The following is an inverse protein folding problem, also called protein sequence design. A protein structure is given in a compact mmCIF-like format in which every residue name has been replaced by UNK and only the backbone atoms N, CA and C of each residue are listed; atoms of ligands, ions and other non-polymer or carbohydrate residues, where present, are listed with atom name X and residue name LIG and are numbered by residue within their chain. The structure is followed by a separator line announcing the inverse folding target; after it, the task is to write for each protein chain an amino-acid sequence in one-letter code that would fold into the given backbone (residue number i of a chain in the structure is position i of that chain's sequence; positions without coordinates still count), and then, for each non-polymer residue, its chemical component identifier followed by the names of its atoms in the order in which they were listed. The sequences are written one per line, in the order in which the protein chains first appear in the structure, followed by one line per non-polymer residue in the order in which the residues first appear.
data_IF_208423005090
#
_entry.id   IF_208423005090
#
_cell.length_a   1.000
_cell.length_b   1.000
_cell.length_c   1.000
_cell.angle_alpha   90.00
_cell.angle_beta   90.00
_cell.angle_gamma   90.00
#
_symmetry.space_group_name_H-M   'P 1'
#
loop_
_entity.id
_entity.type
_entity.pdbx_description
1 polymer ?
#
# COMPACT_ATOMS: atom_id res chain seq x y z
N UNK A 1 -36.28 24.48 -36.75
CA UNK A 1 -36.75 22.56 -36.43
C UNK A 1 -35.30 21.77 -36.37
N UNK A 2 -34.46 21.17 -37.00
CA UNK A 2 -33.24 20.39 -36.96
C UNK A 2 -32.24 20.90 -36.02
N UNK A 3 -32.18 22.11 -35.21
CA UNK A 3 -31.85 22.72 -34.08
C UNK A 3 -31.87 22.31 -32.97
N UNK A 4 -33.67 22.34 -32.82
CA UNK A 4 -34.27 22.65 -31.75
C UNK A 4 -33.64 20.97 -31.48
N UNK A 5 -34.24 20.24 -32.17
CA UNK A 5 -34.34 18.60 -32.12
C UNK A 5 -33.33 17.99 -31.47
N UNK A 6 -31.69 18.74 -32.00
CA UNK A 6 -30.53 18.62 -31.91
C UNK A 6 -30.22 19.15 -30.34
N UNK A 7 -30.87 20.26 -29.89
CA UNK A 7 -30.70 20.97 -28.51
C UNK A 7 -31.65 19.66 -27.80
N UNK A 8 -32.67 19.28 -28.00
CA UNK A 8 -33.23 18.11 -26.98
C UNK A 8 -32.39 16.98 -26.81
N UNK A 9 -31.77 16.30 -28.02
CA UNK A 9 -31.39 15.38 -27.96
C UNK A 9 -29.75 15.13 -27.31
N UNK A 10 -28.94 16.88 -27.28
CA UNK A 10 -28.11 17.15 -26.33
C UNK A 10 -28.51 17.31 -24.54
N UNK A 11 -29.52 17.76 -24.15
CA UNK A 11 -30.23 17.83 -22.73
C UNK A 11 -29.93 16.79 -22.47
N UNK A 12 -31.16 15.30 -23.22
CA UNK A 12 -31.68 14.28 -22.97
C UNK A 12 -30.33 13.64 -22.08
N UNK A 13 -29.53 14.02 -23.33
CA UNK A 13 -28.18 13.25 -23.57
C UNK A 13 -27.10 14.36 -21.65
N UNK A 14 -27.43 15.05 -21.67
CA UNK A 14 -26.69 15.57 -19.89
C UNK A 14 -27.17 15.66 -19.18
N UNK A 15 -29.25 15.04 -18.82
CA UNK A 15 -29.39 14.32 -17.90
C UNK A 15 -29.00 13.12 -17.82
N UNK A 16 -29.12 12.24 -19.08
CA UNK A 16 -29.02 10.80 -18.60
C UNK A 16 -26.79 10.94 -17.98
N UNK A 17 -26.32 11.70 -18.49
CA UNK A 17 -24.85 11.69 -18.07
C UNK A 17 -24.62 12.48 -16.28
N UNK A 18 -25.53 13.07 -16.37
CA UNK A 18 -26.02 13.46 -14.61
C UNK A 18 -26.17 12.41 -13.72
N UNK A 19 -27.25 11.34 -14.80
CA UNK A 19 -27.67 10.67 -13.75
C UNK A 19 -27.03 9.41 -13.33
N UNK A 20 -25.89 9.19 -14.96
CA UNK A 20 -24.55 8.10 -14.39
C UNK A 20 -23.66 8.70 -13.51
N UNK A 21 -23.63 9.71 -13.65
CA UNK A 21 -22.68 10.65 -12.50
C UNK A 21 -22.87 10.24 -10.99
N UNK A 22 -24.04 10.48 -10.76
CA UNK A 22 -24.93 9.72 -9.67
C UNK A 22 -24.55 8.59 -9.24
N UNK A 23 -24.63 7.72 -9.82
CA UNK A 23 -24.56 6.32 -10.14
C UNK A 23 -22.97 5.91 -9.43
N UNK A 24 -22.75 6.68 -10.21
CA UNK A 24 -20.97 6.67 -10.24
C UNK A 24 -20.54 6.81 -8.71
N UNK A 25 -20.85 8.11 -8.13
CA UNK A 25 -20.76 8.84 -7.01
C UNK A 25 -21.32 7.07 -5.59
N UNK A 26 -22.38 6.91 -5.97
CA UNK A 26 -23.42 5.98 -5.20
C UNK A 26 -22.47 4.13 -5.10
N UNK A 27 -21.56 4.28 -6.23
CA UNK A 27 -20.89 3.00 -6.85
C UNK A 27 -19.32 3.14 -5.65
N UNK A 28 -18.77 4.59 -5.92
CA UNK A 28 -17.56 4.74 -4.91
C UNK A 28 -18.22 4.96 -3.36
N UNK A 29 -19.08 5.28 -3.23
CA UNK A 29 -19.70 5.53 -1.90
C UNK A 29 -19.72 4.20 -1.11
N UNK A 30 -20.33 3.26 -1.74
CA UNK A 30 -20.68 1.84 -1.37
C UNK A 30 -19.25 0.89 -1.27
N UNK A 31 -17.99 1.27 -2.09
CA UNK A 31 -16.70 0.69 -2.15
C UNK A 31 -15.91 1.64 -0.91
N UNK A 32 -15.95 2.69 -1.04
CA UNK A 32 -15.21 3.15 0.08
C UNK A 32 -15.79 3.10 1.96
N UNK A 33 -17.26 2.80 1.38
CA UNK A 33 -17.20 2.42 2.95
C UNK A 33 -17.12 1.65 3.38
N UNK A 34 -16.82 0.26 2.57
CA UNK A 34 -16.46 -1.12 2.78
C UNK A 34 -14.93 -1.31 2.98
N UNK A 35 -14.05 -0.17 2.37
CA UNK A 35 -12.73 0.19 2.65
C UNK A 35 -12.62 0.56 4.11
N UNK A 36 -13.56 1.70 4.29
CA UNK A 36 -13.18 2.12 5.81
C UNK A 36 -13.07 1.41 6.64
N UNK A 37 -14.29 0.34 6.66
CA UNK A 37 -14.48 -0.71 7.64
C UNK A 37 -13.28 -1.92 7.81
N UNK A 38 -12.59 -2.28 6.55
CA UNK A 38 -11.66 -2.74 6.25
C UNK A 38 -10.55 -2.13 6.91
N UNK A 39 -10.21 -1.17 6.77
CA UNK A 39 -9.03 0.15 7.26
C UNK A 39 -9.35 -0.40 8.97
N UNK A 40 -10.54 -0.33 9.52
CA UNK A 40 -10.59 -0.24 11.07
C UNK A 40 -10.13 -1.98 11.21
N UNK A 41 -10.24 -2.84 10.48
CA UNK A 41 -9.86 -4.22 11.18
C UNK A 41 -8.99 -4.39 11.05
N UNK A 42 -7.85 -3.69 10.16
CA UNK A 42 -6.13 -3.87 9.89
C UNK A 42 -6.18 -3.11 10.75
N UNK A 43 -6.49 -2.16 11.65
CA UNK A 43 -6.29 -0.95 12.61
C UNK A 43 -6.19 -2.40 14.00
N UNK A 44 -7.20 -3.20 13.73
CA UNK A 44 -7.22 -4.14 15.24
C UNK A 44 -5.98 -5.36 15.32
N UNK A 45 -5.90 -5.66 13.66
CA UNK A 45 -4.79 -6.48 13.70
C UNK A 45 -3.92 -6.29 14.27
N UNK A 46 -3.41 -5.07 13.56
CA UNK A 46 -2.42 -4.34 14.23
C UNK A 46 -2.19 -4.16 15.70
N UNK A 47 -3.15 -3.90 16.14
CA UNK A 47 -3.06 -3.65 17.59
C UNK A 47 -2.81 -4.81 18.41
N UNK A 48 -3.58 -6.03 18.19
CA UNK A 48 -3.24 -7.66 18.33
C UNK A 48 -1.67 -8.19 17.61
N UNK A 49 -1.19 -7.52 17.31
CA UNK A 49 -0.03 -7.91 16.58
C UNK A 49 1.18 -7.21 17.43
N UNK A 50 0.92 -5.70 18.06
CA UNK A 50 1.62 -5.31 18.79
C UNK A 50 1.22 -5.98 20.19
N UNK A 51 0.42 -6.39 20.65
CA UNK A 51 0.12 -7.25 21.97
C UNK A 51 0.79 -8.27 21.61
N UNK A 52 0.93 -9.34 20.97
CA UNK A 52 1.28 -10.44 20.43
C UNK A 52 2.83 -10.31 20.76
N UNK A 53 3.72 -9.42 19.89
CA UNK A 53 4.79 -8.94 20.42
C UNK A 53 5.56 -8.40 21.64
N UNK A 54 4.37 -8.76 23.01
CA UNK A 54 4.92 -8.33 24.03
C UNK A 54 5.33 -9.56 24.68
N UNK A 55 6.99 -9.75 25.68
CA UNK A 55 7.44 -10.94 25.83
C UNK A 55 6.15 -11.52 27.40
N UNK A 56 5.52 -10.75 27.85
CA UNK A 56 4.89 -11.05 28.98
C UNK A 56 3.74 -12.59 28.43
N UNK A 57 3.45 -12.01 27.38
CA UNK A 57 2.50 -13.29 26.59
C UNK A 57 3.16 -14.50 26.45
N UNK A 58 2.14 -15.67 26.89
CA UNK A 58 3.05 -16.84 26.47
C UNK A 58 2.72 -17.49 25.44
N UNK A 59 3.02 -18.15 24.81
CA UNK A 59 2.55 -19.18 23.46
C UNK A 59 1.10 -19.33 23.78
N UNK A 60 0.35 -19.91 24.18
CA UNK A 60 -0.83 -20.10 24.49
C UNK A 60 -1.69 -18.62 23.94
N UNK A 61 -1.38 -17.59 25.06
CA UNK A 61 -2.17 -16.31 24.85
C UNK A 61 -1.61 -15.94 23.55
N UNK A 62 -0.35 -16.14 22.32
CA UNK A 62 -0.45 -16.23 21.54
C UNK A 62 -1.24 -16.49 20.44
N UNK A 63 -1.59 -18.11 20.67
CA UNK A 63 -2.27 -18.58 19.96
C UNK A 63 -3.84 -17.79 19.81
N UNK A 64 -4.49 -17.78 21.15
CA UNK A 64 -5.96 -16.87 21.15
C UNK A 64 -5.59 -15.70 20.71
N UNK A 65 -4.59 -14.55 20.53
CA UNK A 65 -5.21 -13.41 19.52
C UNK A 65 -4.63 -14.11 18.25
N UNK A 66 -4.05 -14.95 17.73
CA UNK A 66 -3.88 -15.85 16.27
C UNK A 66 -5.23 -16.04 15.78
N UNK A 67 -6.18 -16.57 16.56
CA UNK A 67 -7.41 -17.02 16.32
C UNK A 67 -8.42 -15.59 16.27
N UNK A 68 -8.33 -14.95 16.95
CA UNK A 68 -8.69 -13.57 16.63
C UNK A 68 -8.20 -13.08 15.35
N UNK A 69 -7.08 -13.21 15.13
CA UNK A 69 -6.31 -12.30 13.61
C UNK A 69 -6.80 -13.25 12.43
N UNK A 70 -7.02 -14.64 12.91
CA UNK A 70 -7.79 -15.60 11.39
C UNK A 70 -9.13 -14.52 11.86
N UNK A 71 -10.14 -14.91 12.69
CA UNK A 71 -11.64 -14.14 12.12
C UNK A 71 -11.54 -12.81 11.61
N UNK A 72 -10.42 -11.89 11.80
CA UNK A 72 -10.90 -10.58 11.33
C UNK A 72 -10.11 -10.55 10.02
N UNK A 73 -9.42 -11.30 9.51
CA UNK A 73 -9.08 -11.97 8.10
C UNK A 73 -9.47 -12.28 7.29
N UNK A 74 -10.92 -13.37 8.01
CA UNK A 74 -11.77 -13.68 7.33
C UNK A 74 -12.43 -13.00 6.93
N UNK A 75 -12.90 -12.23 8.09
CA UNK A 75 -13.81 -10.91 7.83
C UNK A 75 -13.44 -9.75 6.69
N UNK A 76 -12.41 -9.78 6.71
CA UNK A 76 -11.52 -9.28 5.64
C UNK A 76 -12.09 -9.56 4.23
N UNK A 77 -11.80 -10.76 4.12
CA UNK A 77 -12.31 -11.39 2.73
C UNK A 77 -13.39 -11.58 2.73
N UNK A 78 -14.56 -11.68 3.32
CA UNK A 78 -15.83 -11.72 3.43
C UNK A 78 -16.30 -10.34 3.22
N UNK A 79 -15.78 -9.01 3.31
CA UNK A 79 -16.08 -7.93 2.79
C UNK A 79 -15.75 -7.74 1.28
N UNK A 80 -14.42 -8.24 1.10
CA UNK A 80 -14.44 -8.00 -0.31
C UNK A 80 -15.09 -8.61 -1.64
N UNK A 81 -15.98 -10.01 -0.99
CA UNK A 81 -16.14 -10.43 -1.73
C UNK A 81 -18.04 -10.66 -1.56
N UNK A 82 -18.36 -9.61 -0.78
CA UNK A 82 -19.62 -9.41 -0.70
C UNK A 82 -20.01 -7.87 -0.88
N UNK A 83 -18.75 -6.72 -1.09
CA UNK A 83 -19.46 -5.69 -1.26
C UNK A 83 -20.02 -5.74 -2.61
N UNK A 84 -21.17 -5.03 -3.20
CA UNK A 84 -21.21 -4.94 -4.46
C UNK A 84 -22.59 -4.11 -4.60
N UNK A 85 -22.57 -3.56 -5.58
CA UNK A 85 -23.53 -2.61 -6.43
C UNK A 85 -24.47 -2.68 -7.71
N UNK A 86 -25.43 -2.94 -7.39
CA UNK A 86 -26.41 -3.86 -8.54
C UNK A 86 -26.21 -4.88 -9.23
N UNK A 87 -25.77 -6.01 -8.33
CA UNK A 87 -25.36 -7.26 -8.27
C UNK A 87 -23.79 -7.29 -8.71
N UNK A 88 -22.88 -6.35 -9.32
CA UNK A 88 -21.51 -6.72 -9.40
C UNK A 88 -20.59 -6.38 -8.17
N UNK A 89 -19.76 -7.15 -7.83
CA UNK A 89 -18.97 -7.23 -6.93
C UNK A 89 -17.98 -5.79 -7.63
N UNK A 90 -17.80 -5.24 -6.19
CA UNK A 90 -16.75 -3.88 -6.68
C UNK A 90 -15.20 -4.40 -6.39
N UNK A 91 -14.94 -5.08 -4.86
CA UNK A 91 -13.60 -5.10 -4.47
C UNK A 91 -12.92 -6.66 -4.85
N UNK A 92 -13.21 -7.59 -5.50
CA UNK A 92 -13.00 -9.00 -5.55
C UNK A 92 -12.09 -8.94 -6.94
N UNK A 93 -11.73 -7.54 -7.45
CA UNK A 93 -10.76 -7.61 -9.23
C UNK A 93 -11.70 -7.56 -9.81
N UNK A 94 -12.86 -8.13 -10.31
CA UNK A 94 -13.48 -8.75 -11.10
C UNK A 94 -14.44 -7.90 -11.83
N UNK A 95 -14.31 -6.40 -11.83
CA UNK A 95 -14.77 -5.70 -12.54
C UNK A 95 -13.89 -5.07 -13.41
N UNK A 96 -12.37 -4.93 -13.30
CA UNK A 96 -11.66 -4.23 -14.11
C UNK A 96 -11.93 -2.68 -14.13
N UNK A 97 -11.60 -2.46 -15.45
CA UNK A 97 -11.49 -0.55 -15.46
C UNK A 97 -13.12 -0.41 -16.03
N UNK A 98 -14.16 0.00 -14.80
CA UNK A 98 -15.38 0.72 -15.37
C UNK A 98 -15.16 2.13 -15.95
N UNK A 99 -16.33 2.16 -16.79
CA UNK A 99 -16.48 3.40 -17.94
C UNK A 99 -17.79 4.28 -17.48
N UNK A 100 -17.53 5.44 -16.46
CA UNK A 100 -19.06 6.39 -16.19
C UNK A 100 -18.82 7.29 -17.71
N UNK A 101 -20.25 7.27 -18.76
CA UNK A 101 -20.46 8.47 -19.52
C UNK A 101 -20.84 9.49 -18.89
N UNK A 102 -19.96 10.06 -18.57
CA UNK A 102 -20.17 11.83 -17.87
C UNK A 102 -20.79 12.88 -19.26
N UNK A 103 -20.75 12.40 -20.15
CA UNK A 103 -21.09 13.50 -21.02
C UNK A 103 -22.10 13.56 -22.15
N UNK A 104 -22.95 14.53 -22.74
CA UNK A 104 -23.57 13.48 -24.05
C UNK A 104 -22.76 13.35 -25.48
N UNK A 105 -21.77 13.24 -25.61
CA UNK A 105 -21.02 12.95 -26.15
C UNK A 105 -20.32 12.06 -26.38
N UNK A 106 -20.26 11.12 -27.51
CA UNK A 106 -18.98 9.87 -26.84
C UNK A 106 -17.26 10.13 -26.30
N UNK A 107 -17.12 8.89 -25.90
CA UNK A 107 -15.61 9.33 -25.28
C UNK A 107 -15.61 10.93 -23.94
N UNK A 108 -16.67 11.14 -23.42
CA UNK A 108 -16.64 11.71 -22.34
C UNK A 108 -16.58 10.87 -20.56
N UNK A 109 -15.79 10.61 -20.85
CA UNK A 109 -15.56 9.37 -19.54
C UNK A 109 -15.23 9.83 -18.22
N UNK A 110 -15.22 9.02 -17.62
CA UNK A 110 -14.43 9.14 -16.31
C UNK A 110 -14.35 7.74 -15.62
N UNK A 111 -13.24 7.47 -15.67
CA UNK A 111 -12.47 5.98 -15.13
C UNK A 111 -12.85 5.44 -14.08
N UNK A 112 -12.59 4.90 -13.52
CA UNK A 112 -12.52 4.16 -11.98
C UNK A 112 -11.60 2.23 -12.58
N UNK A 113 -11.31 1.98 -11.87
CA UNK A 113 -9.85 0.75 -11.89
C UNK A 113 -10.39 0.17 -10.61
N UNK A 114 -11.33 -1.07 -10.80
CA UNK A 114 -11.30 -1.91 -9.61
C UNK A 114 -9.95 -2.56 -9.23
N UNK A 115 -10.46 -2.67 -7.85
CA UNK A 115 -9.67 -2.94 -6.89
C UNK A 115 -9.81 -4.35 -6.32
N UNK A 116 -8.51 -4.80 -6.15
CA UNK A 116 -9.03 -6.32 -5.68
C UNK A 116 -8.15 -5.95 -4.08
N UNK A 117 -9.16 -6.56 -3.20
CA UNK A 117 -9.03 -6.41 -1.59
C UNK A 117 -9.22 -8.12 -1.30
N UNK A 118 -9.06 -8.93 -2.53
CA UNK A 118 -9.10 -10.50 -1.62
C UNK A 118 -7.82 -10.60 -1.17
N UNK A 119 -7.91 -10.97 0.36
CA UNK A 119 -6.69 -11.25 1.26
C UNK A 119 -5.16 -12.13 0.55
N UNK A 120 -5.76 -12.70 -0.15
CA UNK A 120 -4.60 -13.16 -1.00
C UNK A 120 -3.32 -12.02 -2.02
N UNK A 121 -4.10 -10.94 -2.22
CA UNK A 121 -3.75 -10.02 -3.58
C UNK A 121 -3.12 -8.76 -2.92
N UNK A 122 -2.94 -8.59 -1.68
CA UNK A 122 -2.42 -7.45 -1.19
C UNK A 122 -1.98 -7.90 0.43
N UNK A 123 -0.96 -6.79 0.64
CA UNK A 123 0.17 -7.08 1.58
C UNK A 123 1.49 -6.12 1.48
N UNK A 124 2.84 -6.90 2.11
CA UNK A 124 4.10 -6.59 1.89
C UNK A 124 4.75 -7.35 0.71
N UNK A 125 4.83 -6.44 -0.21
CA UNK A 125 6.08 -7.13 -1.19
C UNK A 125 7.48 -6.83 -0.23
N UNK A 126 8.03 -8.37 -0.34
CA UNK A 126 9.28 -8.17 0.29
C UNK A 126 10.52 -8.59 -0.15
N UNK A 127 11.76 -8.23 -0.16
CA UNK A 127 12.68 -9.03 -0.67
C UNK A 127 13.84 -8.84 0.36
N UNK A 128 14.49 -9.92 1.35
CA UNK A 128 15.93 -9.70 2.27
C UNK A 128 16.76 -10.29 1.58
N UNK A 129 17.61 -9.82 2.11
CA UNK A 129 18.96 -10.08 1.60
C UNK A 129 19.56 -11.23 2.46
N UNK A 130 20.42 -12.26 1.72
CA UNK A 130 20.85 -13.38 2.22
C UNK A 130 22.07 -12.75 3.44
N UNK A 131 22.00 -13.64 4.94
CA UNK A 131 22.72 -13.46 5.87
C UNK A 131 24.46 -13.48 5.18
N UNK A 132 25.21 -12.48 5.00
CA UNK A 132 26.43 -12.83 4.41
C UNK A 132 27.28 -13.94 5.64
N UNK A 133 27.72 -15.13 5.43
CA UNK A 133 28.39 -15.81 6.28
C UNK A 133 29.97 -15.29 7.35
N UNK A 134 29.96 -14.98 8.24
CA UNK A 134 30.74 -14.88 9.38
C UNK A 134 31.47 -14.46 9.19
N UNK A 135 32.68 -13.71 9.14
CA UNK A 135 33.87 -13.69 8.42
C UNK A 135 35.24 -12.90 10.05
N UNK A 136 36.82 -13.37 9.26
CA UNK A 136 37.50 -13.30 9.87
C UNK A 136 38.25 -11.92 10.48
N UNK A 137 37.62 -11.19 9.30
CA UNK A 137 38.91 -9.83 9.51
C UNK A 137 38.38 -8.44 8.56
N UNK A 138 37.01 -9.10 7.65
CA UNK A 138 36.31 -7.87 6.70
C UNK A 138 34.46 -7.69 7.07
N UNK A 139 34.26 -6.45 6.85
CA UNK A 139 33.11 -6.41 6.50
C UNK A 139 32.13 -7.22 5.01
N UNK A 140 31.89 -8.10 5.33
CA UNK A 140 31.00 -8.65 3.89
C UNK A 140 29.69 -8.56 3.29
N UNK A 141 28.88 -7.48 4.28
CA UNK A 141 27.62 -6.96 4.16
C UNK A 141 27.05 -6.46 2.58
N UNK A 142 28.30 -6.01 1.82
CA UNK A 142 28.12 -5.72 0.81
C UNK A 142 29.48 -5.85 0.04
N UNK A 143 29.77 -6.36 -1.12
CA UNK A 143 31.03 -6.16 -1.96
C UNK A 143 30.68 -4.65 -2.62
N UNK A 144 32.00 -4.46 -2.82
CA UNK A 144 31.83 -2.99 -3.12
C UNK A 144 30.87 -3.58 -4.89
N UNK A 145 30.00 -2.36 -5.22
CA UNK A 145 29.12 -2.62 -6.01
C UNK A 145 28.14 -2.17 -6.51
N UNK A 146 26.87 -2.70 -7.46
CA UNK A 146 25.94 -1.28 -8.04
C UNK A 146 24.58 -2.80 -7.55
N UNK A 147 23.35 -2.69 -6.78
CA UNK A 147 22.13 -2.51 -7.12
C UNK A 147 21.39 -2.33 -7.94
N UNK A 148 19.91 -2.96 -8.86
CA UNK A 148 19.01 -1.55 -9.60
C UNK A 148 17.98 -2.25 -8.57
N UNK A 149 17.13 -1.23 -7.89
CA UNK A 149 16.11 -1.70 -7.22
C UNK A 149 14.89 -0.86 -8.65
N UNK A 150 13.92 -1.67 -8.68
CA UNK A 150 12.84 -1.16 -9.75
C UNK A 150 11.60 -1.46 -9.17
N UNK A 151 11.06 -0.64 -8.82
CA UNK A 151 9.53 -0.99 -8.01
C UNK A 151 8.36 0.14 -8.83
N UNK A 152 7.50 -0.40 -8.71
CA UNK A 152 6.50 0.78 -8.88
C UNK A 152 6.21 2.13 -9.50
N UNK A 153 7.15 2.57 -8.69
CA UNK A 153 7.27 4.13 -9.39
C UNK A 153 8.34 4.47 -10.30
N UNK A 154 9.05 3.67 -10.55
CA UNK A 154 10.40 3.60 -10.94
C UNK A 154 11.50 2.35 -10.59
N UNK A 155 12.99 2.67 -11.49
CA UNK A 155 13.72 2.30 -11.70
C UNK A 155 14.99 2.96 -10.87
N UNK A 156 15.92 2.69 -9.83
CA UNK A 156 17.39 3.56 -9.87
C UNK A 156 18.48 2.61 -9.08
N UNK A 157 19.72 2.92 -9.52
CA UNK A 157 20.77 2.28 -9.04
C UNK A 157 21.13 2.76 -7.48
N UNK A 158 21.45 1.93 -6.65
CA UNK A 158 22.13 2.00 -5.38
C UNK A 158 23.60 1.33 -5.67
N UNK A 159 24.45 2.42 -5.33
CA UNK A 159 26.34 1.70 -5.33
C UNK A 159 26.60 1.73 -3.49
N UNK A 160 26.87 0.70 -3.25
CA UNK A 160 27.31 -0.01 -2.11
C UNK A 160 28.86 -0.05 -2.43
N UNK A 161 29.02 -0.07 -0.46
CA UNK A 161 30.96 -0.08 -0.63
C UNK A 161 30.67 -1.23 0.30
N UNK A 162 32.00 -1.49 -0.05
CA UNK A 162 32.72 -2.58 1.10
C UNK A 162 32.75 -2.65 2.59
N UNK A 163 32.77 -1.23 2.98
CA UNK A 163 32.88 -1.01 4.52
C UNK A 163 31.28 -0.24 5.59
N UNK A 164 29.67 -0.44 3.75
CA UNK A 164 28.87 -0.33 4.45
C UNK A 164 28.53 -1.17 5.35
N UNK A 165 27.66 -0.36 6.62
CA UNK A 165 27.06 -1.55 7.44
C UNK A 165 25.71 -1.55 6.63
N UNK A 166 24.40 -2.52 7.04
CA UNK A 166 23.53 -2.79 6.72
C UNK A 166 22.69 -1.58 6.87
N UNK A 167 22.88 -0.79 7.95
CA UNK A 167 22.35 0.05 8.44
C UNK A 167 22.42 1.27 7.59
N UNK A 168 23.78 1.49 7.21
CA UNK A 168 23.89 2.82 6.23
C UNK A 168 23.60 2.23 4.60
N UNK A 169 23.41 1.38 4.47
CA UNK A 169 22.70 1.15 3.20
C UNK A 169 21.36 1.06 3.54
N UNK A 170 20.49 0.42 4.38
CA UNK A 170 18.81 0.95 4.28
C UNK A 170 18.47 2.43 4.68
N UNK A 171 19.55 2.95 5.21
CA UNK A 171 19.08 4.95 5.52
C UNK A 171 19.65 5.65 3.96
N UNK A 172 20.64 4.55 3.49
CA UNK A 172 20.40 5.11 1.90
C UNK A 172 19.43 5.12 0.87
N UNK A 173 19.28 3.81 1.15
CA UNK A 173 17.75 3.52 0.58
C UNK A 173 16.54 4.20 0.67
N UNK A 174 16.20 4.80 1.70
CA UNK A 174 15.63 5.23 2.74
C UNK A 174 15.51 6.89 2.26
N UNK A 175 16.71 7.12 2.18
CA UNK A 175 16.62 9.16 1.21
C UNK A 175 16.72 8.97 0.14
N UNK A 176 17.22 8.01 -0.30
CA UNK A 176 17.35 8.65 -1.99
C UNK A 176 16.37 7.52 -3.08
N UNK A 177 16.44 6.02 -2.47
CA UNK A 177 16.19 5.48 -3.43
C UNK A 177 14.66 5.55 -3.21
N UNK A 178 13.86 5.41 -1.88
CA UNK A 178 12.34 5.26 -1.86
C UNK A 178 11.44 6.22 -2.64
N UNK A 179 11.93 7.48 -2.70
CA UNK A 179 10.73 8.50 -3.44
C UNK A 179 11.07 8.00 -4.84
N UNK A 180 11.73 7.53 -5.23
CA UNK A 180 12.07 7.14 -6.37
C UNK A 180 10.87 5.66 -6.94
N UNK A 181 11.10 4.82 -6.02
CA UNK A 181 11.43 3.46 -7.40
C UNK A 181 9.81 2.86 -5.73
N UNK A 182 9.93 3.95 -4.64
CA UNK A 182 8.38 2.98 -3.77
C UNK A 182 8.85 2.02 -3.09
N UNK A 183 9.90 1.63 -2.85
CA UNK A 183 10.45 0.62 -1.69
C UNK A 183 11.45 1.23 -0.70
N UNK A 184 10.89 0.65 0.51
CA UNK A 184 11.88 1.13 1.96
C UNK A 184 12.73 -0.22 2.59
N UNK A 185 13.34 0.31 3.05
CA UNK A 185 14.34 -0.71 3.63
C UNK A 185 14.39 -0.45 5.25
N UNK A 186 14.71 -2.00 6.02
CA UNK A 186 15.08 -1.98 7.22
C UNK A 186 15.97 -2.79 7.35
N UNK A 187 17.09 -2.79 8.33
CA UNK A 187 17.87 -3.39 8.37
C UNK A 187 18.10 -3.98 9.72
N UNK A 188 18.75 -5.06 10.34
CA UNK A 188 19.00 -5.99 11.43
C UNK A 188 19.91 -7.28 11.39
N UNK A 189 20.72 -7.35 12.32
CA UNK A 189 22.06 -7.48 12.55
C UNK A 189 21.36 -8.83 13.38
N UNK A 190 21.39 -10.00 13.30
CA UNK A 190 21.22 -10.93 14.26
C UNK A 190 22.21 -12.25 13.98
N UNK A 191 22.93 -12.50 14.83
CA UNK A 191 23.66 -13.78 15.07
C UNK A 191 23.66 -14.60 16.12
N UNK A 192 24.11 -15.88 16.27
CA UNK A 192 23.82 -16.72 17.29
C UNK A 192 25.18 -17.35 17.66
N UNK A 193 25.61 -17.23 19.00
CA UNK A 193 27.10 -17.37 19.77
C UNK A 193 26.75 -18.99 20.43
N UNK A 194 27.29 -19.54 19.42
CA UNK A 194 27.59 -20.81 20.11
C UNK A 194 28.59 -21.08 21.13
N UNK A 195 28.89 -21.98 22.57
CA UNK A 195 30.22 -21.86 23.20
C UNK A 195 30.03 -23.58 23.64
N UNK A 196 31.36 -23.99 23.80
CA UNK A 196 31.34 -25.08 24.77
C UNK A 196 30.95 -24.71 26.04
N UNK A 197 30.30 -25.94 26.45
CA UNK A 197 30.02 -26.42 28.06
C UNK A 197 30.69 -26.15 29.12
N UNK A 198 30.90 -25.70 30.41
CA UNK A 198 31.73 -25.17 31.74
C UNK A 198 32.49 -24.45 31.11
N UNK A 199 32.66 -23.20 30.44
CA UNK A 199 33.73 -22.69 30.59
C UNK A 199 33.86 -21.36 30.65
N UNK A 200 34.34 -20.45 30.80
CA UNK A 200 34.48 -19.34 30.98
C UNK A 200 34.85 -18.46 29.76
N UNK A 201 34.36 -17.43 29.30
CA UNK A 201 34.89 -16.11 28.13
C UNK A 201 34.89 -15.23 28.39
N UNK A 202 35.86 -14.36 28.11
CA UNK A 202 36.27 -13.11 27.74
C UNK A 202 36.51 -12.42 26.40
N UNK A 203 36.52 -11.59 25.77
CA UNK A 203 36.58 -11.06 24.63
C UNK A 203 35.92 -9.83 24.09
N UNK A 204 36.28 -9.10 23.70
CA UNK A 204 36.25 -7.74 22.79
C UNK A 204 34.74 -7.56 21.89
N UNK A 205 33.84 -6.68 21.91
CA UNK A 205 32.55 -6.59 21.00
C UNK A 205 32.51 -5.06 20.61
N UNK A 206 32.57 -4.71 19.26
CA UNK A 206 32.15 -3.86 18.75
C UNK A 206 31.16 -3.99 17.89
N UNK A 207 30.18 -2.57 17.87
CA UNK A 207 29.20 -2.46 17.06
C UNK A 207 28.56 -0.94 17.02
N UNK A 208 27.50 -0.84 18.13
CA UNK A 208 27.27 1.16 17.84
C UNK A 208 28.42 1.69 18.25
N UNK A 209 29.28 1.28 19.58
CA UNK A 209 30.70 1.72 20.10
C UNK A 209 31.45 1.94 19.32
N UNK A 210 32.53 2.86 18.76
CA UNK A 210 33.72 3.07 18.60
C UNK A 210 34.79 2.87 19.05
N UNK A 211 34.61 2.47 19.99
CA UNK A 211 35.84 1.65 21.16
C UNK A 211 35.31 0.27 21.61
N UNK A 212 36.23 -0.57 21.11
CA UNK A 212 35.45 -2.09 21.84
C UNK A 212 35.30 -2.12 23.22
N UNK A 213 34.49 -2.98 23.64
CA UNK A 213 34.08 -2.87 24.84
C UNK A 213 34.43 -4.56 25.44
N UNK A 214 34.59 -4.72 26.23
CA UNK A 214 35.28 -5.99 27.15
C UNK A 214 33.59 -6.89 27.54
N UNK A 215 33.55 -7.90 27.05
CA UNK A 215 32.29 -9.04 27.57
C UNK A 215 33.09 -10.24 28.39
N UNK A 216 32.53 -10.30 29.54
CA UNK A 216 33.07 -11.82 30.49
C UNK A 216 31.86 -12.33 31.49
N UNK A 217 31.98 -13.40 30.87
CA UNK A 217 30.90 -14.50 31.30
C UNK A 217 31.39 -16.14 31.76
N UNK A 218 30.52 -16.67 31.95
CA UNK A 218 30.94 -18.05 32.45
C UNK A 218 29.03 -18.79 31.94
N UNK A 219 29.63 -19.84 31.50
CA UNK A 219 28.39 -20.48 30.77
C UNK A 219 28.37 -22.40 31.32
N UNK A 220 27.43 -22.58 32.10
CA UNK A 220 27.52 -23.65 32.54
C UNK A 220 27.56 -24.95 31.97
N UNK A 221 27.29 -26.45 32.15
CA UNK A 221 28.19 -27.51 31.61
C UNK A 221 26.70 -27.90 30.91
N UNK A 222 25.18 -27.45 31.48
CA UNK A 222 24.16 -28.17 31.02
C UNK A 222 23.82 -27.98 29.09
N UNK A 223 24.06 -26.28 29.29
CA UNK A 223 23.83 -25.76 27.79
C UNK A 223 22.26 -25.09 27.79
N UNK A 224 21.48 -25.03 28.89
CA UNK A 224 20.04 -25.00 28.79
C UNK A 224 20.01 -23.64 29.34
N UNK A 225 19.17 -23.29 29.15
CA UNK A 225 18.51 -21.12 29.35
C UNK A 225 19.27 -20.99 30.52
N UNK A 226 19.08 -21.69 31.51
CA UNK A 226 19.91 -20.90 32.57
C UNK A 226 21.11 -20.94 32.91
N UNK A 227 21.81 -22.21 32.00
CA UNK A 227 23.32 -21.77 31.82
C UNK A 227 24.05 -20.83 31.00
N UNK A 228 23.13 -20.11 30.29
CA UNK A 228 23.79 -19.17 29.35
C UNK A 228 22.94 -17.69 30.14
N UNK A 229 22.41 -17.84 31.70
CA UNK A 229 21.51 -16.69 31.80
C UNK A 229 22.68 -15.55 31.68
N UNK A 230 24.04 -16.18 32.55
CA UNK A 230 25.35 -15.24 33.01
C UNK A 230 25.66 -14.27 31.64
N UNK A 231 25.57 -15.44 30.69
CA UNK A 231 25.95 -14.75 29.52
C UNK A 231 24.88 -13.37 28.53
N UNK A 232 23.78 -13.87 28.46
CA UNK A 232 22.96 -13.07 28.35
C UNK A 232 22.77 -11.51 29.11
N UNK A 233 22.96 -11.71 30.53
CA UNK A 233 22.89 -10.77 31.26
C UNK A 233 24.59 -9.51 31.44
N UNK A 234 25.52 -10.48 30.90
CA UNK A 234 26.75 -9.73 30.79
C UNK A 234 26.64 -8.94 29.14
N UNK A 235 25.75 -9.49 27.98
CA UNK A 235 25.54 -8.51 26.83
C UNK A 235 24.94 -7.52 26.99
N UNK A 236 23.60 -8.06 28.11
CA UNK A 236 22.57 -6.85 27.81
C UNK A 236 22.83 -5.65 29.18
N UNK A 237 23.86 -5.83 30.00
CA UNK A 237 24.37 -4.81 31.12
C UNK A 237 25.28 -3.98 29.65
N UNK A 238 25.81 -4.24 28.93
CA UNK A 238 26.52 -3.37 27.86
C UNK A 238 25.72 -2.92 26.81
N UNK A 239 24.47 -3.28 26.71
CA UNK A 239 23.89 -2.95 25.50
C UNK A 239 23.62 -1.15 25.19
N UNK A 240 23.36 -0.33 26.36
CA UNK A 240 23.49 1.06 26.08
C UNK A 240 24.76 1.73 25.61
N UNK A 241 26.03 1.10 25.72
CA UNK A 241 27.08 1.13 24.74
C UNK A 241 26.85 0.66 23.45
N UNK A 242 26.82 -0.60 23.51
CA UNK A 242 27.39 -1.65 22.08
C UNK A 242 26.03 -1.80 21.10
N UNK A 243 24.72 -1.17 21.45
CA UNK A 243 23.69 -1.31 20.69
C UNK A 243 23.29 -2.97 20.48
N UNK A 244 23.96 -3.87 21.63
CA UNK A 244 23.52 -5.26 21.34
C UNK A 244 22.69 -5.53 22.37
N UNK A 245 21.81 -6.19 21.88
CA UNK A 245 20.85 -6.99 23.15
C UNK A 245 21.35 -8.80 22.96
N UNK A 246 21.07 -9.09 23.57
CA UNK A 246 21.34 -10.98 24.03
C UNK A 246 19.82 -11.70 24.54
N UNK A 247 19.71 -12.73 23.50
CA UNK A 247 18.83 -13.31 24.13
C UNK A 247 19.07 -15.34 23.73
N UNK A 248 18.64 -16.30 25.16
CA UNK A 248 18.42 -17.46 24.69
C UNK A 248 18.10 -18.12 23.48
N UNK A 249 18.84 -18.69 22.91
CA UNK A 249 18.19 -19.33 21.31
C UNK A 249 17.61 -20.58 21.44
N UNK A 250 16.32 -21.17 22.22
CA UNK A 250 15.96 -22.26 22.23
C UNK A 250 15.97 -23.19 20.88
N UNK A 251 15.63 -22.81 20.16
CA UNK A 251 15.47 -23.62 18.73
C UNK A 251 16.96 -24.05 18.04
N UNK A 252 17.87 -23.05 18.46
CA UNK A 252 19.31 -23.68 17.20
C UNK A 252 20.46 -23.51 18.99
N UNK A 253 19.72 -23.60 20.07
CA UNK A 253 21.00 -23.57 20.82
C UNK A 253 21.90 -21.86 21.22
N UNK A 254 22.71 -22.10 22.21
CA UNK A 254 23.16 -20.81 22.39
C UNK A 254 22.63 -19.40 22.49
N UNK A 255 23.08 -18.43 22.39
CA UNK A 255 22.86 -16.78 22.66
C UNK A 255 22.52 -16.58 20.92
N UNK A 256 21.15 -15.58 20.99
CA UNK A 256 21.12 -14.82 19.73
C UNK A 256 21.11 -13.02 20.29
N UNK A 257 22.29 -13.04 19.68
CA UNK A 257 22.76 -11.54 19.71
C UNK A 257 22.54 -10.66 18.66
N UNK A 258 21.95 -9.69 18.73
CA UNK A 258 20.66 -8.66 17.95
C UNK A 258 21.26 -7.00 17.98
N UNK A 259 21.53 -6.12 17.11
CA UNK A 259 21.62 -5.19 16.92
C UNK A 259 20.22 -4.64 15.79
N UNK A 260 19.78 -4.16 16.70
CA UNK A 260 18.15 -3.64 16.32
C UNK A 260 18.10 -2.41 14.95
N UNK A 261 19.20 -1.72 15.03
CA UNK A 261 20.07 -1.15 13.85
C UNK A 261 20.56 -1.20 12.71
N UNK A 262 20.57 -2.57 12.53
CA UNK A 262 21.66 -3.18 11.60
C UNK A 262 23.09 -2.81 11.82
N UNK A 263 23.91 -2.62 12.62
CA UNK A 263 25.04 -2.19 12.92
C UNK A 263 25.95 -3.69 12.31
N UNK A 264 26.59 -3.79 12.25
CA UNK A 264 27.43 -5.06 12.48
C UNK A 264 27.91 -5.64 13.62
N UNK A 265 28.00 -6.35 14.11
CA UNK A 265 28.58 -7.21 15.56
C UNK A 265 29.78 -8.21 15.12
N UNK A 266 30.84 -7.25 15.93
CA UNK A 266 32.12 -7.54 15.46
C UNK A 266 32.26 -8.31 17.37
N UNK A 267 32.95 -9.59 17.13
CA UNK A 267 33.32 -10.44 18.22
C UNK A 267 35.24 -10.32 17.85
N UNK A 268 35.74 -9.18 18.90
CA UNK A 268 37.32 -9.69 19.34
C UNK A 268 37.64 -10.48 20.24
N UNK A 269 37.85 -11.96 20.18
CA UNK A 269 38.67 -12.48 20.74
C UNK A 269 39.93 -12.81 20.65
N UNK A 270 41.11 -11.85 20.53
CA UNK A 270 42.43 -12.10 20.47
C UNK A 270 43.03 -11.69 21.65
N UNK A 271 43.12 -13.31 22.45
CA UNK A 271 43.57 -13.54 23.79
C UNK A 271 43.57 -14.79 23.95
N UNK A 272 44.24 -15.71 24.22
CA UNK A 272 43.97 -16.96 25.19
C UNK A 272 43.06 -16.75 26.07
N UNK A 273 41.99 -15.80 26.55
CA UNK A 273 41.34 -16.25 27.72
C UNK A 273 40.12 -16.49 27.61
N UNK A 274 39.80 -17.60 26.36
CA UNK A 274 38.44 -18.05 26.65
C UNK A 274 38.41 -19.67 26.54
N UNK A 275 38.52 -20.65 28.18
CA UNK A 275 38.64 -21.96 27.71
C UNK A 275 37.49 -22.61 26.84
N UNK A 276 37.32 -22.41 26.30
CA UNK A 276 36.49 -22.72 25.21
C UNK A 276 36.29 -21.75 24.02
N UNK A 277 35.99 -22.61 22.91
CA UNK A 277 35.47 -22.39 21.78
C UNK A 277 34.10 -21.73 21.57
N UNK A 278 34.14 -19.84 20.60
CA UNK A 278 33.66 -19.88 20.40
C UNK A 278 33.12 -19.63 18.90
N UNK A 279 31.54 -19.68 18.24
CA UNK A 279 31.18 -19.75 16.65
C UNK A 279 30.30 -19.32 17.20
N UNK A 280 30.20 -18.22 15.90
CA UNK A 280 29.08 -17.10 15.27
C UNK A 280 28.47 -17.83 13.97
N UNK A 281 27.35 -17.87 14.36
CA UNK A 281 27.02 -18.38 12.70
C UNK A 281 25.23 -17.13 12.92
N UNK A 282 25.60 -16.69 11.37
CA UNK A 282 24.32 -15.77 10.87
C UNK A 282 23.38 -16.50 10.88
N UNK A 283 21.57 -15.87 11.15
CA UNK A 283 20.18 -16.37 11.21
C UNK A 283 20.28 -16.69 9.16
N UNK A 284 19.89 -17.62 8.77
CA UNK A 284 19.14 -17.41 7.23
C UNK A 284 17.81 -17.23 7.28
N UNK A 285 17.51 -16.87 5.65
CA UNK A 285 16.19 -16.16 6.24
C UNK A 285 14.86 -17.54 6.39
N UNK A 286 15.08 -18.68 6.35
CA UNK A 286 14.44 -19.60 6.90
C UNK A 286 14.44 -19.83 8.82
N UNK A 287 15.11 -19.01 8.77
CA UNK A 287 15.72 -19.04 10.66
C UNK A 287 16.04 -19.90 11.11
N UNK A 288 17.17 -20.60 10.18
CA UNK A 288 18.48 -21.79 10.61
C UNK A 288 19.65 -21.42 11.15
N UNK A 289 20.42 -21.66 11.33
CA UNK A 289 22.05 -21.02 11.57
C UNK A 289 22.90 -21.46 10.00
N UNK A 290 23.56 -20.58 9.22
CA UNK A 290 24.23 -20.40 8.03
C UNK A 290 25.81 -20.76 8.73
N UNK A 291 27.10 -21.17 7.77
CA UNK A 291 28.37 -21.50 8.37
C UNK A 291 29.02 -20.89 9.47
N UNK A 292 29.16 -21.55 10.61
CA UNK A 292 29.68 -21.26 11.75
C UNK A 292 30.94 -20.68 11.47
N UNK A 293 31.56 -19.57 11.96
CA UNK A 293 33.08 -19.29 12.02
C UNK A 293 33.76 -19.36 13.39
N UNK A 294 34.59 -20.09 14.10
CA UNK A 294 34.93 -20.38 15.07
C UNK A 294 35.75 -18.93 15.06
N UNK A 295 35.78 -18.16 16.26
CA UNK A 295 36.50 -17.04 16.59
C UNK A 295 37.45 -17.49 17.83
N UNK A 296 37.81 -18.32 18.22
CA UNK A 296 38.74 -18.58 19.01
C UNK A 296 40.39 -18.05 18.70
N UNK A 297 40.92 -17.02 19.24
CA UNK A 297 41.64 -16.39 19.07
C UNK A 297 41.98 -15.50 17.44
N UNK A 298 41.03 -15.38 17.38
CA UNK A 298 40.15 -14.85 15.80
C UNK A 298 39.61 -13.49 16.19
N UNK A 299 39.30 -12.91 14.99
CA UNK A 299 38.06 -11.96 14.81
C UNK A 299 36.66 -12.73 14.19
N UNK A 300 35.28 -12.50 14.66
CA UNK A 300 34.24 -12.64 13.80
C UNK A 300 33.35 -11.34 13.73
N UNK A 301 32.89 -11.26 12.66
CA UNK A 301 32.00 -10.33 12.08
C UNK A 301 30.90 -10.69 11.52
N UNK A 302 29.54 -10.21 11.98
CA UNK A 302 28.64 -11.02 12.01
C UNK A 302 27.62 -9.45 11.37
N UNK A 303 27.48 -9.80 9.69
CA UNK A 303 26.90 -8.54 8.73
C UNK A 303 25.66 -8.62 8.92
N UNK A 304 24.83 -7.38 9.37
CA UNK A 304 23.45 -6.89 9.37
C UNK A 304 22.62 -7.56 7.99
N UNK A 305 21.51 -7.87 7.59
CA UNK A 305 20.29 -8.06 6.78
C UNK A 305 19.67 -6.94 6.34
N UNK A 306 20.08 -6.29 5.19
CA UNK A 306 18.47 -5.56 4.54
C UNK A 306 17.32 -6.08 4.13
N UNK A 307 16.31 -5.69 4.46
CA UNK A 307 15.03 -6.11 4.01
C UNK A 307 14.46 -4.91 3.32
N UNK A 308 13.74 -5.11 2.30
CA UNK A 308 13.09 -4.28 1.18
C UNK A 308 11.75 -4.67 1.09
N UNK A 309 10.87 -3.40 1.36
CA UNK A 309 9.14 -3.56 1.79
C UNK A 309 9.14 -2.65 0.89
N UNK A 310 7.69 -2.79 -0.18
CA UNK A 310 7.14 -1.93 -0.71
C UNK A 310 5.48 -2.59 -0.67
N UNK A 311 4.62 -1.64 -0.99
CA UNK A 311 3.01 -1.79 -0.87
C UNK A 311 2.92 -2.53 -2.46
N UNK A 312 4.13 -2.54 -3.17
CA UNK A 312 3.55 -2.73 -4.95
C UNK A 312 4.58 -3.61 -5.42
N UNK A 313 5.03 -4.35 -6.39
CA UNK A 313 5.51 -5.88 -6.69
C UNK A 313 6.58 -4.74 -7.66
N UNK A 314 7.80 -5.36 -6.36
CA UNK A 314 9.60 -4.76 -7.04
C UNK A 314 10.05 -6.28 -7.52
N UNK A 315 11.45 -5.52 -8.27
CA UNK A 315 12.52 -6.48 -8.49
C UNK A 315 13.99 -5.79 -8.13
N UNK A 316 14.63 -6.73 -7.47
CA UNK A 316 16.11 -6.37 -7.47
C UNK A 316 17.21 -7.26 -7.96
N UNK A 317 17.71 -6.29 -8.88
CA UNK A 317 18.65 -6.96 -9.62
C UNK A 317 19.97 -6.30 -8.72
N UNK A 318 20.68 -7.35 -8.19
CA UNK A 318 21.89 -7.24 -7.23
C UNK A 318 23.15 -7.79 -8.36
N UNK A 319 24.15 -7.13 -8.55
CA UNK A 319 25.41 -7.58 -9.04
C UNK A 319 26.54 -8.16 -8.04
N UNK A 320 26.54 -7.32 -7.16
CA UNK A 320 27.68 -7.81 -6.20
C UNK A 320 27.38 -7.01 -4.59
N UNK A 321 26.35 -6.01 -4.55
CA UNK A 321 26.61 -5.57 -3.44
C UNK A 321 25.37 -6.28 -2.28
N UNK A 322 23.81 -6.23 -2.06
CA UNK A 322 22.97 -6.54 -1.40
C UNK A 322 23.31 -8.12 -1.05
N UNK A 323 24.28 -9.08 -1.92
CA UNK A 323 24.35 -10.06 -1.83
C UNK A 323 22.80 -10.68 -1.75
N UNK A 324 21.69 -10.77 -2.57
CA UNK A 324 20.42 -11.06 -2.48
C UNK A 324 20.49 -12.25 -3.36
N UNK A 325 21.20 -12.04 -4.36
CA UNK A 325 21.45 -14.11 -5.41
C UNK A 325 22.35 -13.89 -6.09
N UNK A 326 23.50 -13.52 -5.89
CA UNK A 326 24.67 -13.90 -6.83
C UNK A 326 24.73 -13.53 -8.01
N UNK A 327 24.02 -12.09 -7.94
CA UNK A 327 24.24 -11.82 -9.24
C UNK A 327 23.19 -11.70 -10.07
N UNK A 328 22.16 -11.85 -10.16
CA UNK A 328 20.88 -12.51 -10.60
C UNK A 328 19.43 -11.38 -10.38
N UNK A 329 18.45 -11.43 -11.18
CA UNK A 329 17.14 -10.57 -10.56
C UNK A 329 16.70 -11.03 -10.11
N UNK A 330 16.61 -11.20 -8.67
CA UNK A 330 14.92 -11.83 -7.58
C UNK A 330 14.00 -10.75 -7.47
N UNK A 331 12.60 -11.10 -7.94
CA UNK A 331 11.16 -10.35 -7.97
C UNK A 331 10.71 -10.98 -6.34
N UNK A 332 9.92 -9.66 -5.54
CA UNK A 332 9.95 -9.61 -4.61
C UNK A 332 8.37 -10.73 -4.61
N UNK A 333 8.70 -11.27 -3.33
CA UNK A 333 7.24 -12.11 -2.66
C UNK A 333 6.72 -11.62 -1.83
N UNK A 334 5.76 -11.70 -2.45
CA UNK A 334 4.51 -10.94 -1.97
C UNK A 334 3.81 -12.28 -0.47
N UNK A 335 4.28 -10.95 0.67
CA UNK A 335 3.38 -11.67 1.92
C UNK A 335 2.27 -11.00 2.23
N UNK A 336 0.84 -11.92 2.03
CA UNK A 336 0.01 -11.44 1.80
C UNK A 336 -0.68 -11.58 3.58
N UNK A 337 -1.88 -10.58 3.30
CA UNK A 337 -2.76 -10.53 4.13
C UNK A 337 -3.68 -11.22 5.20
N UNK A 338 -3.09 -12.64 4.07
CA UNK A 338 -4.11 -13.52 4.19
C UNK A 338 -3.66 -14.80 5.63
N UNK A 339 -2.25 -14.38 5.11
CA UNK A 339 -0.86 -15.44 5.63
C UNK A 339 -0.18 -14.66 6.72
N UNK A 340 -1.34 -13.73 7.78
CA UNK A 340 -0.67 -13.12 8.47
C UNK A 340 -0.57 -14.30 10.36
N UNK A 341 0.42 -14.40 10.90
CA UNK A 341 1.12 -15.12 12.31
C UNK A 341 1.50 -14.13 13.28
N UNK A 342 1.24 -14.08 14.08
CA UNK A 342 1.20 -13.58 15.39
C UNK A 342 1.76 -14.57 17.10
N UNK A 343 2.16 -16.30 16.07
CA UNK A 343 2.35 -16.45 17.37
C UNK A 343 3.67 -16.67 17.77
N UNK A 344 4.46 -16.28 17.08
CA UNK A 344 6.29 -15.92 17.32
C UNK A 344 6.53 -13.88 17.60
N UNK A 345 7.09 -13.78 18.40
CA UNK A 345 7.80 -12.36 18.08
C UNK A 345 8.24 -12.12 17.03
N UNK A 346 9.30 -13.10 15.89
CA UNK A 346 9.44 -12.19 14.80
C UNK A 346 8.23 -12.25 13.76
N UNK A 347 7.75 -13.34 13.77
CA UNK A 347 6.66 -13.75 13.22
C UNK A 347 5.29 -12.60 13.54
N UNK A 348 5.36 -11.77 14.62
CA UNK A 348 3.88 -10.48 14.75
C UNK A 348 4.83 -9.53 14.66
N UNK A 349 5.84 -9.02 14.27
CA UNK A 349 7.19 -8.11 13.57
C UNK A 349 6.56 -7.98 12.05
N UNK A 350 6.58 -9.27 11.65
CA UNK A 350 6.55 -9.38 10.10
C UNK A 350 4.89 -9.32 9.75
N UNK A 351 3.94 -9.18 10.55
CA UNK A 351 2.70 -9.39 10.65
C UNK A 351 2.31 -7.51 10.46
N UNK A 352 3.39 -7.18 11.58
CA UNK A 352 2.98 -5.64 11.80
C UNK A 352 3.78 -5.16 10.47
N UNK A 353 4.41 -5.45 9.19
CA UNK A 353 4.80 -4.49 8.51
C UNK A 353 3.67 -4.98 7.14
N UNK A 354 3.04 -6.37 7.02
CA UNK A 354 1.96 -6.52 6.46
C UNK A 354 0.99 -5.72 6.51
N UNK A 355 0.34 -5.71 7.94
CA UNK A 355 -0.92 -4.68 8.00
C UNK A 355 -0.38 -3.27 7.64
N UNK A 356 1.00 -2.76 7.62
CA UNK A 356 1.15 -1.41 7.66
C UNK A 356 1.01 -1.25 5.85
N UNK A 357 1.61 -1.86 5.18
CA UNK A 357 1.57 -1.93 3.95
C UNK A 357 0.10 -2.03 3.35
N UNK A 358 -0.74 -3.10 3.49
CA UNK A 358 -1.99 -3.51 3.69
C UNK A 358 -3.04 -2.03 3.77
N UNK A 359 -2.68 -1.39 5.16
CA UNK A 359 -3.46 0.04 4.98
C UNK A 359 -2.95 0.72 4.30
N UNK A 360 -2.09 1.31 3.81
CA UNK A 360 -1.15 1.71 3.14
C UNK A 360 -2.06 1.48 1.17
N UNK A 361 -2.43 0.57 0.84
CA UNK A 361 -3.35 0.22 0.05
C UNK A 361 -4.27 0.55 -0.30
N UNK A 362 -5.25 0.45 1.22
CA UNK A 362 -6.58 0.44 1.23
C UNK A 362 -6.63 1.83 1.43
N UNK A 363 -5.73 2.81 2.09
CA UNK A 363 -5.69 3.99 2.11
C UNK A 363 -5.51 4.75 0.78
N UNK A 364 -4.43 4.64 -0.06
CA UNK A 364 -4.14 4.96 -1.31
C UNK A 364 -6.05 4.64 -2.40
N UNK A 365 -6.43 3.64 -2.35
CA UNK A 365 -7.40 3.24 -2.89
C UNK A 365 -8.67 3.90 -2.49
N UNK A 366 -8.94 4.71 -1.19
CA UNK A 366 -9.66 5.40 -0.61
C UNK A 366 -9.42 6.65 -0.94
N UNK A 367 -8.17 7.25 -1.20
CA UNK A 367 -7.43 8.54 -1.95
C UNK A 367 -8.37 9.01 -3.13
N UNK A 368 -8.36 7.39 -4.02
CA UNK A 368 -8.75 7.68 -5.25
C UNK A 368 -10.12 7.80 -5.75
N UNK A 369 -11.11 6.68 -4.85
CA UNK A 369 -12.72 7.09 -4.67
C UNK A 369 -12.38 8.01 -4.02
N UNK A 370 -12.77 8.59 -3.19
CA UNK A 370 -12.40 10.32 -3.11
C UNK A 370 -12.20 11.34 -3.79
N UNK A 371 -11.16 11.56 -4.51
CA UNK A 371 -10.73 11.94 -5.77
C UNK A 371 -11.79 11.89 -7.08
N UNK A 372 -12.49 10.52 -7.27
CA UNK A 372 -13.40 10.43 -8.11
C UNK A 372 -14.87 11.10 -7.65
N UNK A 373 -14.87 11.09 -6.69
CA UNK A 373 -16.61 11.75 -6.21
C UNK A 373 -16.01 13.44 -6.23
N UNK A 374 -14.87 13.68 -5.88
CA UNK A 374 -15.09 15.26 -6.45
C UNK A 374 -14.93 15.61 -7.82
N UNK A 375 -14.29 14.50 -9.07
CA UNK A 375 -14.97 14.99 -10.33
C UNK A 375 -16.05 14.73 -10.77
N UNK A 376 -16.54 13.37 -10.07
CA UNK A 376 -18.18 13.47 -10.78
C UNK A 376 -18.79 14.76 -9.86
N UNK A 377 -18.65 15.26 -8.45
CA UNK A 377 -19.42 15.83 -8.37
C UNK A 377 -19.38 17.56 -9.07
N UNK A 378 -17.99 17.61 -9.47
CA UNK A 378 -17.53 18.79 -10.27
C UNK A 378 -18.10 18.75 -11.68
N UNK A 379 -18.44 17.21 -12.24
CA UNK A 379 -18.94 17.32 -13.72
C UNK A 379 -20.45 17.22 -13.41
N UNK A 380 -21.44 16.67 -12.89
CA UNK A 380 -22.68 17.51 -12.63
C UNK A 380 -22.90 18.70 -12.25
N UNK A 381 -22.17 19.36 -11.79
CA UNK A 381 -22.41 21.10 -11.79
C UNK A 381 -22.26 21.46 -12.74
N UNK A 382 -21.78 21.10 -14.07
CA UNK A 382 -21.35 21.81 -15.15
C UNK A 382 -22.38 20.98 -16.15
N UNK A 383 -22.69 20.07 -16.17
CA UNK A 383 -23.85 19.20 -16.83
C UNK A 383 -24.95 19.92 -16.66
N UNK A 384 -25.61 20.65 -15.44
CA UNK A 384 -26.44 20.73 -14.56
C UNK A 384 -26.54 22.76 -15.46
N UNK A 385 -25.57 23.35 -15.44
CA UNK A 385 -25.45 24.55 -15.79
C UNK A 385 -25.58 24.52 -17.49
N UNK A 386 -25.07 23.53 -18.18
CA UNK A 386 -25.16 23.01 -19.42
C UNK A 386 -26.28 22.87 -20.25
N UNK A 387 -27.23 22.01 -19.14
CA UNK A 387 -28.68 22.04 -19.06
C UNK A 387 -29.87 22.94 -19.43
N UNK A 388 -29.50 23.52 -18.26
CA UNK A 388 -30.29 25.24 -17.64
C UNK A 388 -30.15 26.05 -19.50
N UNK A 389 -28.62 26.46 -19.90
CA UNK A 389 -28.26 27.43 -20.91
C UNK A 389 -28.52 26.75 -22.38
N UNK A 390 -28.43 25.25 -22.24
CA UNK A 390 -29.52 24.67 -23.68
C UNK A 390 -30.97 24.68 -23.62
N UNK A 391 -31.42 24.72 -22.45
CA UNK A 391 -32.84 24.83 -22.39
C UNK A 391 -33.30 25.96 -22.77
N UNK A 392 -32.87 26.89 -21.86
CA UNK A 392 -33.11 28.54 -22.34
C UNK A 392 -32.71 28.56 -23.85
N UNK A 393 -31.48 28.33 -24.52
CA UNK A 393 -31.67 28.57 -25.79
C UNK A 393 -32.33 27.43 -26.73
N UNK A 394 -32.70 26.26 -26.35
CA UNK A 394 -33.96 25.91 -26.99
C UNK A 394 -35.38 26.42 -26.97
N UNK A 395 -35.95 27.14 -25.27
CA UNK A 395 -36.87 28.10 -25.49
C UNK A 395 -36.91 28.91 -26.34
N UNK A 396 -36.11 29.91 -26.80
CA UNK A 396 -36.01 30.95 -27.09
C UNK A 396 -36.42 30.70 -28.88
N UNK A 397 -35.66 29.54 -29.27
CA UNK A 397 -35.96 28.98 -30.79
C UNK A 397 -36.85 28.42 -30.73
N UNK A 398 -37.81 27.33 -29.79
CA UNK A 398 -38.80 26.57 -30.19
C UNK A 398 -40.43 27.22 -29.56
N UNK A 399 -40.22 28.05 -28.37
CA UNK A 399 -41.48 28.68 -27.62
C UNK A 399 -41.63 29.59 -28.34
N UNK A 400 -43.30 29.80 -28.29
CA UNK A 400 -43.80 31.22 -29.11
C UNK A 400 -43.98 32.33 -27.89
N UNK A 401 -43.75 33.20 -28.08
CA UNK A 401 -43.97 34.37 -27.66
C UNK A 401 -45.48 34.61 -26.76
N UNK A 402 -46.21 34.30 -26.15
CA UNK A 402 -47.52 34.31 -26.13
C UNK A 402 -48.37 35.88 -26.13
N UNK A 403 -47.22 36.79 -26.18
CA UNK A 403 -47.87 38.39 -26.19
C UNK A 403 -48.20 38.60 -27.13
N UNK A 404 -47.08 38.32 -28.27
CA UNK A 404 -46.93 38.22 -29.71
C UNK A 404 -48.35 37.67 -30.61
N UNK A 405 -48.07 36.30 -30.06
CA UNK A 405 -49.18 35.55 -30.97
C UNK A 405 -50.74 35.63 -30.62
N UNK A 406 -51.08 36.10 -29.15
CA UNK A 406 -52.22 36.64 -28.94
C UNK A 406 -52.56 37.68 -29.50
N UNK A 407 -52.22 38.71 -29.84
CA UNK A 407 -51.75 39.85 -30.61
C UNK A 407 -52.19 39.07 -32.08
N UNK A 408 -51.32 38.75 -32.79
CA UNK A 408 -51.38 38.13 -34.02
C UNK A 408 -53.10 36.81 -33.83
N UNK A 409 -53.22 36.87 -33.27
CA UNK A 409 -54.56 35.85 -33.27
C UNK A 409 -55.33 36.43 -33.36
N UNK A 410 -56.04 38.16 -32.40
CA UNK A 410 -56.94 39.21 -32.32
C UNK A 410 -56.87 39.83 -33.42
N UNK A 411 -55.83 40.03 -34.06
CA UNK A 411 -55.71 40.29 -35.19
C UNK A 411 -56.37 39.46 -36.74
N UNK A 412 -55.82 38.61 -36.63
CA UNK A 412 -56.54 37.52 -37.49
C UNK A 412 -58.29 37.58 -37.58
N UNK A 413 -58.46 36.91 -35.78
CA UNK A 413 -60.03 37.14 -36.11
C UNK A 413 -60.89 38.53 -36.37
N UNK A 414 -59.92 39.51 -36.57
CA UNK A 414 -60.76 40.91 -36.48
C UNK A 414 -60.70 41.04 -37.83
N UNK A 415 -59.78 40.72 -38.93
CA UNK A 415 -59.21 40.54 -39.84
C UNK A 415 -60.14 39.65 -40.61
N UNK A 416 -60.65 38.50 -40.48
CA UNK A 416 -61.62 37.23 -40.55
C UNK A 416 -62.86 38.15 -40.56
N UNK A 417 -63.08 38.76 -39.50
CA UNK A 417 -64.41 39.39 -39.05
C UNK A 417 -64.81 40.64 -40.47
N UNK A 418 -64.14 41.29 -40.31
CA UNK A 418 -64.03 42.45 -41.46
C UNK A 418 -64.05 42.14 -42.99
N UNK A 419 -63.43 41.25 -43.33
CA UNK A 419 -63.22 40.19 -44.62
C UNK A 419 -64.18 39.61 -44.79
N UNK A 420 -64.86 38.87 -44.02
CA UNK A 420 -66.08 38.23 -44.39
C UNK A 420 -67.60 39.92 -44.50
N UNK A 421 -67.26 40.75 -43.62
CA UNK A 421 -68.08 41.96 -43.61
C UNK A 421 -68.40 42.42 -45.10
N UNK A 422 -66.50 42.76 -45.24
CA UNK A 422 -66.46 43.28 -46.67
C UNK A 422 -66.82 42.29 -47.86
N UNK A 423 -66.80 41.04 -47.87
CA UNK A 423 -67.38 40.35 -48.78
C UNK A 423 -68.80 40.32 -48.80
N UNK A 424 -69.75 40.62 -47.10
CA UNK A 424 -70.93 40.86 -47.60
C UNK A 424 -71.49 42.21 -48.21
N UNK A 425 -70.79 43.11 -48.25
CA UNK A 425 -70.71 44.21 -48.95
C UNK A 425 -70.22 44.14 -50.02
N UNK A 426 -69.12 43.86 -50.63
CA UNK A 426 -68.74 43.71 -51.97
C UNK A 426 -69.80 42.70 -52.67
N UNK A 427 -70.16 41.75 -51.91
CA UNK A 427 -71.75 40.90 -52.71
C UNK A 427 -72.88 41.93 -53.14
N UNK A 428 -73.47 42.91 -52.18
CA UNK A 428 -74.35 43.76 -51.99
C UNK A 428 -73.94 45.06 -53.30
N UNK A 429 -73.11 45.49 -53.34
CA UNK A 429 -72.33 46.67 -54.18
C UNK A 429 -73.20 46.36 -55.89
N UNK A 430 -72.84 45.19 -56.19
CA UNK A 430 -73.80 44.76 -57.64
C UNK A 430 -75.44 45.45 -57.46
N UNK A 431 -75.84 45.44 -56.75
CA UNK A 431 -77.35 45.62 -56.32
C UNK A 431 -77.39 47.29 -56.15
N UNK A 432 -76.30 47.57 -55.95
CA UNK A 432 -76.65 49.65 -56.23
C UNK A 432 -76.59 50.18 -57.45
N UNK A 433 -76.03 49.15 -58.88
CA UNK A 433 -76.20 49.24 -59.88
C UNK A 433 -77.43 48.78 -60.45
N UNK A 434 -78.44 48.11 -59.99
CA UNK A 434 -79.41 47.88 -60.82
C UNK A 434 -80.54 48.82 -59.72
N UNK A 435 -80.42 49.70 -59.18
CA UNK A 435 -81.00 50.90 -59.01
C UNK A 435 -80.40 52.17 -59.31
N UNK A 436 -79.50 52.33 -60.69
CA UNK A 436 -79.55 52.94 -60.93
C UNK A 436 -80.30 53.09 -62.82
N UNK A 437 -80.82 51.75 -62.94
CA UNK A 437 -81.14 50.93 -64.14
C UNK A 437 -82.46 51.34 -64.57
N UNK A 438 -83.25 51.73 -62.99
CA UNK A 438 -84.70 52.01 -63.09
C UNK A 438 -84.59 53.53 -63.00
#
# INVERSE_FOLDING_TARGET
MAIASRMTSQIDGVDQAARNANDGISLSQTAEGALATSSSILQNIRTLAVQASNASNSASDRQALQQEVNQLTAELNQIAQTTQFNGQNLLDGSTGTQNFQVGPNANQLIQTSGANFLTNNYGDYRVQSAAADVTGTTNAAAAGGSTIIAGYLGSTTLTTSATDTAKSIAANINATVSSLTGVSATAVTNTNLTMDSGSSYSFNITSDNATAVTVSFTVGAGQTSSDYASAVSAFNALSSKTGVTAQYDAKNGGIEITNATGNDITINDSAANSNGNIAMANYTTAGGLGTANATRGAIGVANGQVTLDSTGSFSVTDTSGLKIDGGATLGATLHAVSTLDVTTFANSQLALSIVDAALATVNAQRSTYGAMQSRFQSSITNLQTTAVNLSASRSRIQDTNYAAETANLTRGQILQQAGTAMLAQANAMPNSVLTLLK
#
